data_IF_614222512450
#
_entry.id   IF_614222512450
#
_cell.length_a   1.000
_cell.length_b   1.000
_cell.length_c   1.000
_cell.angle_alpha   90.00
_cell.angle_beta   90.00
_cell.angle_gamma   90.00
#
_symmetry.space_group_name_H-M   'P 1'
#
loop_
_entity.id
_entity.type
_entity.pdbx_description
1 polymer ?
#
# COMPACT_ATOMS: atom_id res chain seq x y z
N UNK A 1 -19.29 -8.91 -11.84
CA UNK A 1 -17.82 -9.41 -12.02
C UNK A 1 -17.00 -9.62 -13.61
N UNK A 2 -16.29 -9.66 -14.29
CA UNK A 2 -15.31 -9.98 -15.25
C UNK A 2 -15.05 -11.07 -15.43
N UNK A 3 -15.02 -12.21 -16.63
CA UNK A 3 -14.70 -13.45 -16.58
C UNK A 3 -12.60 -12.75 -16.02
N UNK A 4 -12.20 -11.85 -16.37
CA UNK A 4 -10.94 -11.76 -15.94
C UNK A 4 -10.44 -11.57 -14.37
N UNK A 5 -11.53 -10.99 -14.18
CA UNK A 5 -11.70 -11.33 -12.12
C UNK A 5 -11.93 -12.33 -11.60
N UNK A 6 -12.74 -13.13 -12.60
CA UNK A 6 -13.19 -14.46 -11.82
C UNK A 6 -12.16 -15.55 -11.96
N UNK A 7 -10.97 -15.59 -13.26
CA UNK A 7 -9.94 -15.92 -13.02
C UNK A 7 -8.96 -16.01 -12.21
N UNK A 8 -8.85 -14.67 -11.98
CA UNK A 8 -7.44 -14.08 -10.90
C UNK A 8 -7.94 -14.50 -9.52
N UNK A 9 -9.24 -14.44 -8.97
CA UNK A 9 -9.62 -14.83 -7.90
C UNK A 9 -9.52 -15.88 -7.94
N UNK A 10 -9.99 -17.02 -8.61
CA UNK A 10 -9.84 -18.89 -8.70
C UNK A 10 -8.37 -18.72 -8.31
N UNK A 11 -7.60 -18.33 -9.37
CA UNK A 11 -6.11 -18.07 -8.85
C UNK A 11 -5.57 -17.77 -7.85
N UNK A 12 -5.97 -16.49 -6.90
CA UNK A 12 -5.43 -16.69 -5.87
C UNK A 12 -6.01 -17.38 -4.71
N UNK A 13 -7.28 -17.72 -4.85
CA UNK A 13 -8.08 -18.69 -3.61
C UNK A 13 -6.90 -20.26 -3.93
N UNK A 14 -6.53 -20.64 -4.66
CA UNK A 14 -5.98 -22.01 -5.11
C UNK A 14 -4.86 -21.80 -4.60
N UNK A 15 -3.98 -20.66 -4.64
CA UNK A 15 -2.53 -20.38 -3.71
C UNK A 15 -2.71 -20.50 -2.75
N UNK A 16 -4.07 -20.05 -1.83
CA UNK A 16 -4.08 -19.96 -0.46
C UNK A 16 -4.39 -21.36 0.14
N UNK A 17 -5.23 -21.96 -1.22
CA UNK A 17 -5.67 -23.46 -0.43
C UNK A 17 -4.47 -24.17 -0.40
N UNK A 18 -3.28 -23.96 -1.26
CA UNK A 18 -2.21 -24.53 -1.21
C UNK A 18 -0.98 -24.00 -0.04
N UNK A 19 -1.36 -23.04 0.65
CA UNK A 19 -0.79 -22.62 1.53
C UNK A 19 -1.32 -22.96 2.67
N UNK A 20 -2.76 -22.96 2.74
CA UNK A 20 -3.45 -23.49 3.86
C UNK A 20 -2.85 -24.97 4.40
N UNK A 21 -2.72 -26.02 2.95
CA UNK A 21 -2.34 -27.61 2.78
C UNK A 21 -1.33 -27.19 3.51
N UNK A 22 -0.41 -26.24 3.27
CA UNK A 22 1.04 -26.56 3.02
C UNK A 22 1.32 -26.30 4.99
N UNK A 23 0.36 -25.96 5.36
CA UNK A 23 0.77 -25.61 6.78
C UNK A 23 -0.01 -26.59 7.56
N UNK A 24 -0.77 -27.63 6.91
CA UNK A 24 -1.27 -28.91 7.85
C UNK A 24 -2.77 -28.26 8.28
N UNK A 25 -3.27 -27.04 8.11
CA UNK A 25 -5.18 -26.79 8.56
C UNK A 25 -5.76 -26.97 7.56
N UNK A 26 -7.20 -27.28 7.92
CA UNK A 26 -7.88 -28.14 7.38
C UNK A 26 -8.82 -27.00 6.38
N UNK A 27 -8.55 -25.75 6.89
CA UNK A 27 -9.58 -24.70 6.13
C UNK A 27 -8.17 -23.38 6.61
N UNK A 28 -8.44 -21.81 6.18
CA UNK A 28 -8.65 -20.59 6.50
C UNK A 28 -9.91 -19.54 7.21
N UNK A 29 -9.21 -18.59 8.33
CA UNK A 29 -10.62 -18.06 8.39
C UNK A 29 -9.61 -17.10 8.54
N UNK A 30 -10.32 -15.85 7.26
CA UNK A 30 -9.51 -15.12 7.02
C UNK A 30 -10.81 -13.74 7.44
N UNK A 31 -9.96 -12.63 8.22
CA UNK A 31 -10.24 -11.70 8.77
C UNK A 31 -10.21 -10.19 8.21
N UNK A 32 -11.37 -8.94 8.39
CA UNK A 32 -10.34 -7.67 7.68
C UNK A 32 -11.68 -6.65 8.39
N UNK A 33 -11.66 -6.00 7.77
CA UNK A 33 -12.00 -4.49 8.06
C UNK A 33 -12.36 -3.48 7.28
N UNK A 34 -12.76 -2.42 6.99
CA UNK A 34 -13.37 -1.37 6.65
C UNK A 34 -11.75 -0.64 6.53
N UNK A 35 -10.67 -0.78 7.41
CA UNK A 35 -9.75 -0.07 7.76
C UNK A 35 -8.30 -1.10 6.88
N UNK A 36 -8.90 -2.27 7.06
CA UNK A 36 -7.75 -3.43 7.25
C UNK A 36 -8.25 -4.58 6.42
N UNK A 37 -9.02 -4.27 5.43
CA UNK A 37 -9.32 -5.15 4.50
C UNK A 37 -8.64 -5.81 3.01
N UNK A 38 -6.94 -6.05 3.24
CA UNK A 38 -6.53 -5.62 2.11
C UNK A 38 -6.29 -7.93 1.65
N UNK A 39 -6.62 -8.87 2.69
CA UNK A 39 -6.16 -9.43 2.55
C UNK A 39 -7.28 -10.44 2.34
N UNK A 40 -8.82 -9.76 2.96
CA UNK A 40 -10.20 -10.52 2.73
C UNK A 40 -10.16 -9.90 1.28
N UNK A 41 -9.94 -8.80 0.56
CA UNK A 41 -10.26 -8.02 -0.66
C UNK A 41 -9.53 -8.95 -1.44
N UNK A 42 -8.44 -9.18 -1.55
CA UNK A 42 -7.49 -10.64 -2.30
C UNK A 42 -8.22 -11.23 -2.54
N UNK A 43 -8.95 -12.13 -1.64
CA UNK A 43 -9.61 -13.20 -1.71
C UNK A 43 -10.79 -13.12 -2.33
N UNK A 44 -11.88 -11.80 -2.68
CA UNK A 44 -12.83 -11.71 -2.99
C UNK A 44 -12.97 -10.45 -3.41
N UNK A 45 -12.37 -9.50 -4.16
CA UNK A 45 -12.50 -8.36 -4.70
C UNK A 45 -13.16 -7.38 -4.00
N UNK A 46 -14.31 -7.20 -3.06
CA UNK A 46 -14.77 -6.63 -2.05
C UNK A 46 -13.91 -6.17 -0.71
N UNK A 47 -14.42 -4.74 -0.85
CA UNK A 47 -14.18 -3.99 0.51
C UNK A 47 -15.32 -3.48 1.05
N UNK A 48 -15.64 -3.68 2.07
CA UNK A 48 -16.88 -2.96 3.07
C UNK A 48 -16.86 -1.58 3.19
N UNK A 49 -17.61 -1.09 3.16
CA UNK A 49 -17.95 0.60 3.58
C UNK A 49 -17.37 0.74 5.17
N UNK A 50 -18.25 -0.14 5.93
CA UNK A 50 -18.25 -0.05 7.00
C UNK A 50 -18.39 -2.13 7.96
N UNK A 51 -17.70 -1.46 8.97
CA UNK A 51 -17.60 -2.77 9.73
C UNK A 51 -16.49 -3.79 9.62
N UNK A 52 -16.86 -5.30 9.81
CA UNK A 52 -15.94 -6.36 9.75
C UNK A 52 -16.36 -7.13 8.99
N UNK A 53 -15.49 -8.18 8.57
CA UNK A 53 -15.38 -9.25 7.27
C UNK A 53 -14.54 -10.22 7.33
N UNK A 54 -15.60 -11.22 7.30
CA UNK A 54 -14.76 -13.09 7.64
C UNK A 54 -15.18 -13.40 6.10
N UNK A 55 -13.78 -14.28 6.06
CA UNK A 55 -14.36 -15.04 4.70
C UNK A 55 -13.85 -16.75 5.65
N UNK A 56 -14.42 -17.55 5.36
CA UNK A 56 -13.83 -18.75 5.46
C UNK A 56 -13.82 -19.67 4.34
N UNK A 57 -12.31 -20.25 3.91
CA UNK A 57 -11.42 -20.48 3.16
C UNK A 57 -11.44 -22.00 3.09
N UNK A 58 -13.09 -22.97 2.91
CA UNK A 58 -12.35 -24.86 2.99
C UNK A 58 -12.99 -25.26 1.76
N UNK A 59 -13.51 -26.33 1.35
CA UNK A 59 -14.42 -26.90 0.58
C UNK A 59 -15.52 -25.92 0.13
N UNK A 60 -15.92 -25.14 1.17
CA UNK A 60 -16.82 -24.01 0.26
C UNK A 60 -16.24 -22.88 0.64
N UNK A 61 -16.93 -21.74 -0.28
CA UNK A 61 -16.54 -20.44 0.44
C UNK A 61 -17.87 -19.59 1.28
N UNK A 62 -17.84 -19.04 2.29
CA UNK A 62 -18.58 -18.63 3.35
C UNK A 62 -18.15 -17.59 3.37
N UNK A 63 -18.73 -16.02 3.67
CA UNK A 63 -18.76 -14.60 4.11
C UNK A 63 -19.56 -14.35 4.67
N UNK A 64 -19.25 -13.18 6.13
CA UNK A 64 -19.68 -12.53 6.80
C UNK A 64 -19.32 -11.31 7.36
N UNK A 65 -20.61 -10.74 7.26
CA UNK A 65 -20.63 -9.55 7.35
C UNK A 65 -21.32 -8.50 8.63
N UNK A 66 -20.53 -7.72 9.01
CA UNK A 66 -21.15 -6.78 9.93
C UNK A 66 -22.34 -6.39 9.73
N UNK A 67 -23.04 -5.55 8.10
CA UNK A 67 -23.83 -5.23 8.02
C UNK A 67 -24.51 -5.99 6.26
N UNK A 68 -25.45 -6.41 6.60
CA UNK A 68 -26.00 -7.48 5.55
C UNK A 68 -26.71 -6.24 3.88
N UNK A 69 -26.94 -5.12 4.34
CA UNK A 69 -26.86 -4.56 3.06
C UNK A 69 -26.05 -4.54 2.15
N UNK A 70 -24.33 -4.70 2.40
CA UNK A 70 -23.40 -4.69 1.38
C UNK A 70 -23.66 -6.05 0.76
N UNK A 71 -23.99 -7.34 1.20
CA UNK A 71 -24.27 -8.42 0.67
C UNK A 71 -24.35 -8.44 -1.14
N UNK A 72 -25.22 -7.71 -1.86
CA UNK A 72 -25.62 -7.68 -3.06
C UNK A 72 -24.26 -7.29 -4.13
N UNK A 73 -23.85 -6.60 -3.03
CA UNK A 73 -22.45 -5.73 -4.24
C UNK A 73 -21.44 -6.80 -4.04
N UNK A 74 -20.94 -7.39 -2.51
CA UNK A 74 -19.83 -8.16 -2.35
C UNK A 74 -19.88 -9.22 -3.17
N UNK A 75 -21.58 -9.56 -3.45
CA UNK A 75 -21.71 -11.34 -4.21
C UNK A 75 -21.48 -10.79 -5.87
N UNK A 76 -21.69 -9.79 -6.32
CA UNK A 76 -21.24 -9.49 -7.33
C UNK A 76 -20.29 -8.77 -7.95
N UNK A 77 -18.91 -8.70 -6.86
CA UNK A 77 -17.45 -8.16 -7.03
C UNK A 77 -16.75 -9.68 -6.89
N UNK A 78 -17.34 -10.77 -5.83
CA UNK A 78 -16.46 -12.04 -5.35
C UNK A 78 -16.46 -13.31 -6.24
N UNK A 79 -17.98 -13.12 -6.71
CA UNK A 79 -19.05 -14.50 -7.16
C UNK A 79 -18.93 -15.70 -6.35
N UNK A 80 -18.76 -15.39 -5.02
CA UNK A 80 -18.96 -16.28 -3.87
C UNK A 80 -20.24 -15.88 -3.60
N UNK A 81 -21.33 -16.65 -3.47
CA UNK A 81 -22.81 -16.95 -3.40
C UNK A 81 -23.36 -17.10 -1.64
N UNK A 82 -22.46 -17.63 -1.07
CA UNK A 82 -22.58 -18.06 -0.01
C UNK A 82 -22.04 -16.52 1.27
N UNK A 83 -23.10 -15.65 1.64
CA UNK A 83 -23.13 -14.62 2.36
C UNK A 83 -23.67 -14.07 3.38
N UNK A 84 -23.56 -13.74 4.99
CA UNK A 84 -23.94 -14.14 6.15
C UNK A 84 -23.44 -12.35 6.22
N UNK A 85 -24.97 -11.38 7.20
CA UNK A 85 -25.29 -10.88 7.50
C UNK A 85 -25.29 -10.58 8.74
N UNK A 86 -25.09 -9.96 9.57
CA UNK A 86 -25.49 -9.66 10.79
C UNK A 86 -24.64 -8.65 11.95
N UNK A 87 -25.01 -7.91 12.84
CA UNK A 87 -24.41 -6.72 13.22
C UNK A 87 -23.34 -7.33 14.27
N UNK A 88 -23.31 -8.04 14.94
CA UNK A 88 -22.34 -9.08 15.46
C UNK A 88 -22.10 -10.44 14.49
N UNK A 89 -21.27 -10.31 13.43
CA UNK A 89 -20.96 -11.45 13.02
C UNK A 89 -19.76 -12.78 13.38
N UNK A 90 -19.19 -12.35 14.86
CA UNK A 90 -18.99 -13.06 14.98
C UNK A 90 -19.17 -14.41 15.47
N UNK A 91 -20.50 -14.49 16.29
CA UNK A 91 -21.23 -15.86 16.78
C UNK A 91 -21.52 -16.85 15.35
N UNK A 92 -21.81 -16.17 14.25
CA UNK A 92 -21.66 -17.19 13.01
C UNK A 92 -20.35 -17.42 12.64
N UNK A 93 -19.73 -16.65 12.71
CA UNK A 93 -18.74 -16.99 12.42
C UNK A 93 -17.73 -18.68 13.54
N UNK A 94 -17.87 -18.10 14.54
CA UNK A 94 -17.65 -19.86 15.39
C UNK A 94 -18.32 -20.75 15.08
N UNK A 95 -19.69 -20.67 14.64
CA UNK A 95 -20.74 -21.97 14.46
C UNK A 95 -20.09 -22.78 12.81
N UNK A 96 -19.71 -21.54 12.44
CA UNK A 96 -19.90 -22.29 10.74
C UNK A 96 -18.21 -23.09 10.90
N UNK A 97 -16.87 -22.37 11.79
CA UNK A 97 -15.93 -23.07 12.14
C UNK A 97 -16.21 -24.02 13.02
N UNK A 98 -17.14 -24.36 13.91
CA UNK A 98 -17.39 -25.54 14.68
C UNK A 98 -18.08 -26.77 13.63
N UNK A 99 -19.00 -26.44 12.59
CA UNK A 99 -19.86 -27.08 11.98
C UNK A 99 -18.54 -27.76 10.95
N UNK A 100 -17.41 -26.75 10.58
CA UNK A 100 -16.97 -27.26 9.34
C UNK A 100 -16.40 -28.89 9.94
N UNK A 101 -16.21 -29.09 11.38
CA UNK A 101 -15.12 -30.26 11.73
C UNK A 101 -14.15 -30.27 11.95
N UNK A 102 -13.25 -28.99 11.17
CA UNK A 102 -11.94 -28.81 11.28
C UNK A 102 -11.25 -29.03 12.96
N UNK A 103 -9.92 -29.24 13.01
CA UNK A 103 -9.13 -29.42 14.26
C UNK A 103 -8.32 -28.75 14.16
N UNK A 104 -7.58 -28.40 12.58
CA UNK A 104 -6.73 -27.01 12.68
C UNK A 104 -7.16 -26.29 11.57
N UNK A 105 -7.25 -24.80 12.18
CA UNK A 105 -7.27 -23.46 11.23
C UNK A 105 -6.31 -22.55 10.85
N UNK A 106 -5.80 -22.61 9.81
CA UNK A 106 -5.34 -20.80 9.35
C UNK A 106 -5.85 -20.01 9.97
N UNK A 107 -5.54 -18.61 10.66
CA UNK A 107 -5.73 -17.48 10.48
C UNK A 107 -5.05 -16.96 9.97
N UNK A 108 -5.82 -15.57 8.99
CA UNK A 108 -5.05 -14.47 8.55
C UNK A 108 -5.96 -12.97 8.84
N UNK A 109 -5.17 -12.25 9.42
CA UNK A 109 -5.70 -10.88 9.91
C UNK A 109 -5.81 -10.88 11.49
N UNK A 110 -4.96 -11.80 12.15
CA UNK A 110 -4.83 -12.04 13.30
C UNK A 110 -4.20 -11.14 13.92
N UNK A 111 -3.39 -10.08 13.41
CA UNK A 111 -2.85 -8.61 14.36
C UNK A 111 -3.97 -7.79 14.49
N UNK A 112 -5.13 -8.28 13.72
CA UNK A 112 -6.45 -6.69 13.36
C UNK A 112 -7.13 -7.19 13.69
N UNK A 113 -7.45 -8.60 14.15
CA UNK A 113 -8.39 -9.47 14.76
C UNK A 113 -9.10 -8.62 16.25
N UNK A 114 -10.71 -8.13 16.43
CA UNK A 114 -10.99 -7.88 17.29
C UNK A 114 -10.51 -9.09 18.90
N UNK A 115 -10.24 -9.01 20.04
CA UNK A 115 -9.97 -10.13 20.61
C UNK A 115 -11.07 -10.39 21.70
N UNK A 116 -12.56 -10.21 21.58
CA UNK A 116 -13.07 -10.94 21.92
C UNK A 116 -13.75 -12.13 20.35
N UNK A 117 -13.32 -11.67 19.25
CA UNK A 117 -13.50 -12.97 18.22
C UNK A 117 -12.50 -13.45 18.49
N UNK A 118 -10.79 -13.41 18.69
CA UNK A 118 -10.35 -14.41 18.91
C UNK A 118 -10.58 -15.47 19.90
N UNK A 119 -10.78 -14.86 21.44
CA UNK A 119 -10.81 -15.30 22.32
C UNK A 119 -12.38 -16.25 22.09
N UNK A 120 -13.59 -16.24 21.65
CA UNK A 120 -14.75 -16.94 21.22
C UNK A 120 -13.87 -18.10 20.05
N UNK A 121 -12.97 -17.84 19.28
CA UNK A 121 -12.76 -19.03 18.58
C UNK A 121 -11.90 -19.73 19.34
N UNK A 122 -10.81 -19.17 20.37
CA UNK A 122 -9.94 -20.06 21.24
C UNK A 122 -11.09 -20.85 22.01
N UNK A 123 -12.36 -20.99 22.29
CA UNK A 123 -13.20 -21.12 23.27
C UNK A 123 -13.42 -22.63 22.35
N UNK A 124 -13.09 -23.25 21.19
CA UNK A 124 -13.81 -23.77 20.45
C UNK A 124 -12.58 -25.10 20.96
N UNK A 125 -11.26 -24.98 21.35
CA UNK A 125 -10.46 -25.92 21.50
C UNK A 125 -9.61 -26.52 20.91
N UNK A 126 -10.09 -25.55 19.42
CA UNK A 126 -8.97 -25.62 18.11
C UNK A 126 -7.60 -25.69 17.80
N UNK A 127 -6.65 -25.64 17.28
CA UNK A 127 -5.37 -25.15 16.93
C UNK A 127 -5.14 -24.33 16.19
N UNK A 128 -5.19 -22.70 16.57
CA UNK A 128 -5.42 -21.81 15.51
C UNK A 128 -4.07 -21.54 14.97
N UNK A 129 -3.59 -21.69 13.98
CA UNK A 129 -2.15 -21.49 12.82
C UNK A 129 -2.60 -20.06 12.28
N UNK A 130 -1.34 -19.01 12.94
CA UNK A 130 -1.29 -17.46 12.14
C UNK A 130 -0.33 -17.87 10.75
N UNK A 131 -1.09 -17.13 9.74
CA UNK A 131 -0.40 -17.21 8.53
C UNK A 131 -0.52 -15.94 7.73
N UNK A 132 -0.45 -14.62 8.43
CA UNK A 132 -0.24 -13.28 8.35
C UNK A 132 0.73 -13.20 7.48
N UNK A 133 2.44 -13.49 7.90
CA UNK A 133 3.06 -13.11 7.50
C UNK A 133 3.32 -14.60 6.04
N UNK A 134 3.21 -15.62 5.97
CA UNK A 134 2.84 -16.58 4.72
C UNK A 134 2.34 -15.87 3.78
N UNK A 135 0.84 -15.43 3.90
CA UNK A 135 0.16 -14.71 3.35
C UNK A 135 0.60 -13.36 2.49
N UNK A 136 1.04 -13.01 3.54
CA UNK A 136 1.58 -11.58 3.13
C UNK A 136 2.60 -11.81 2.05
N UNK A 137 4.03 -12.96 2.28
CA UNK A 137 4.65 -13.39 1.56
C UNK A 137 4.09 -13.55 -0.04
N UNK A 138 2.76 -14.71 0.34
CA UNK A 138 2.37 -15.10 -1.12
C UNK A 138 1.73 -13.61 -1.93
N UNK A 139 1.04 -12.70 -1.42
CA UNK A 139 1.28 -11.55 -2.30
C UNK A 139 2.34 -10.70 -2.46
N UNK A 140 3.46 -10.85 -2.14
CA UNK A 140 4.63 -10.28 -2.67
C UNK A 140 4.76 -10.18 -4.46
N UNK A 141 4.23 -11.18 -4.72
CA UNK A 141 4.84 -11.11 -6.45
C UNK A 141 3.13 -11.39 -6.82
N UNK A 142 3.12 -10.36 -7.82
CA UNK A 142 1.97 -9.63 -8.49
C UNK A 142 1.88 -10.51 -9.84
N UNK A 143 0.53 -10.76 -10.39
CA UNK A 143 0.09 -11.63 -11.28
C UNK A 143 0.24 -10.40 -12.27
N UNK A 144 0.14 -10.40 -13.79
CA UNK A 144 0.39 -9.75 -14.96
C UNK A 144 -1.26 -9.06 -14.92
N UNK A 145 -1.72 -9.58 -14.41
CA UNK A 145 -3.25 -8.83 -13.99
C UNK A 145 -3.37 -7.89 -12.82
N UNK A 146 -2.61 -7.97 -12.10
CA UNK A 146 -2.38 -7.09 -10.80
C UNK A 146 -1.01 -5.90 -11.17
N UNK A 147 -0.86 -6.43 -12.05
CA UNK A 147 0.33 -5.24 -12.59
C UNK A 147 -0.25 -4.31 -13.72
N UNK A 148 -1.23 -4.58 -14.36
CA UNK A 148 -2.25 -3.27 -14.81
C UNK A 148 -3.16 -2.85 -14.04
N UNK A 149 -2.96 -3.52 -12.74
CA UNK A 149 -4.37 -2.25 -11.93
C UNK A 149 -3.47 -1.91 -11.30
N UNK A 150 -1.90 -1.86 -11.02
CA UNK A 150 -0.69 -0.80 -10.48
C UNK A 150 -0.33 0.20 -11.58
N UNK A 151 -0.61 -0.32 -12.50
CA UNK A 151 0.21 0.69 -14.04
C UNK A 151 -1.50 1.66 -13.79
N UNK A 152 -2.86 1.63 -13.85
CA UNK A 152 -3.77 2.09 -13.98
C UNK A 152 -4.00 3.30 -12.44
N UNK A 153 -3.89 2.65 -11.44
CA UNK A 153 -3.23 2.96 -10.34
C UNK A 153 -2.07 4.60 -10.43
N UNK A 154 -1.03 3.88 -10.43
CA UNK A 154 0.16 5.14 -11.01
C UNK A 154 -0.05 6.06 -11.90
N UNK A 155 -1.03 5.80 -12.72
CA UNK A 155 -1.17 7.22 -14.19
C UNK A 155 -2.06 8.16 -13.45
N UNK A 156 -3.02 7.24 -12.45
CA UNK A 156 -3.98 8.45 -12.20
C UNK A 156 -2.81 9.19 -10.69
N UNK A 157 -2.18 8.61 -10.08
CA UNK A 157 -1.16 9.06 -9.10
C UNK A 157 0.03 10.43 -10.03
N UNK A 158 -0.04 9.93 -11.21
CA UNK A 158 0.97 10.53 -11.86
C UNK A 158 0.17 12.17 -12.15
N UNK A 159 -1.07 12.18 -12.49
CA UNK A 159 -2.17 12.90 -13.05
C UNK A 159 -2.58 13.92 -11.41
N UNK A 160 -2.47 13.10 -10.44
CA UNK A 160 -2.05 13.76 -9.17
C UNK A 160 -0.98 14.94 -8.72
N UNK A 161 0.45 14.28 -9.04
CA UNK A 161 1.18 15.07 -8.77
C UNK A 161 1.64 15.90 -10.30
N UNK A 162 0.70 16.01 -11.15
CA UNK A 162 0.86 17.15 -12.31
C UNK A 162 -0.29 18.50 -11.89
N UNK A 163 -1.54 17.85 -11.38
CA UNK A 163 -1.88 18.76 -10.49
C UNK A 163 -1.77 19.27 -9.66
N UNK A 164 -0.73 18.74 -8.68
CA UNK A 164 -0.12 19.40 -7.93
C UNK A 164 0.63 20.39 -8.56
N UNK A 165 1.42 19.87 -8.85
CA UNK A 165 2.55 20.78 -9.83
C UNK A 165 1.54 22.49 -10.35
N UNK A 166 0.74 22.16 -10.75
CA UNK A 166 0.05 23.47 -11.63
C UNK A 166 -0.91 24.15 -10.50
N UNK A 167 -0.56 24.22 -9.58
CA UNK A 167 -1.48 24.20 -8.21
C UNK A 167 -0.60 25.31 -7.06
N UNK A 168 0.91 25.17 -7.47
CA UNK A 168 1.99 25.66 -6.70
C UNK A 168 2.40 27.05 -7.33
N UNK A 169 1.51 28.09 -6.33
CA UNK A 169 2.10 28.91 -6.46
C UNK A 169 1.70 30.35 -4.95
N UNK A 170 2.40 31.45 -4.52
CA UNK A 170 2.81 32.27 -3.63
C UNK A 170 1.12 32.47 -2.80
N UNK A 171 1.01 31.98 -2.20
CA UNK A 171 -0.35 32.32 -1.14
C UNK A 171 -1.25 31.34 -1.21
N UNK A 172 -0.63 29.89 -2.23
CA UNK A 172 -1.77 28.95 -1.99
C UNK A 172 -1.58 28.18 -0.72
N UNK A 173 -2.57 27.33 -0.38
CA UNK A 173 -2.96 26.67 0.89
C UNK A 173 -2.57 25.16 1.15
N UNK A 174 -1.78 24.76 1.62
CA UNK A 174 -1.49 23.21 1.49
C UNK A 174 -2.62 22.30 1.36
N UNK A 175 -3.89 22.97 2.35
CA UNK A 175 -4.75 22.06 2.96
C UNK A 175 -5.83 22.01 1.74
N UNK A 176 -5.74 23.16 0.75
CA UNK A 176 -6.87 23.16 -0.51
C UNK A 176 -6.23 22.86 -1.37
N UNK A 177 -4.64 22.52 -1.53
CA UNK A 177 -4.46 21.42 -2.50
C UNK A 177 -4.34 20.28 -2.38
N UNK A 178 -4.43 19.85 -1.26
CA UNK A 178 -4.61 18.34 -0.60
C UNK A 178 -6.04 17.95 -1.32
N UNK A 179 -6.95 18.45 -0.52
CA UNK A 179 -8.21 18.65 -0.99
C UNK A 179 -8.59 18.38 -2.35
N UNK A 180 -8.10 19.63 -3.17
CA UNK A 180 -8.17 19.37 -4.88
C UNK A 180 -7.48 18.13 -5.20
N UNK A 181 -6.56 17.69 -5.27
CA UNK A 181 -5.46 16.12 -5.46
C UNK A 181 -6.68 15.43 -4.91
N UNK A 182 -7.25 15.10 -3.57
CA UNK A 182 -7.94 14.50 -3.74
C UNK A 182 -9.39 13.90 -4.17
N UNK A 183 -10.35 15.09 -5.23
CA UNK A 183 -10.99 14.98 -5.92
C UNK A 183 -11.03 13.75 -7.48
N UNK A 184 -9.20 13.99 -8.10
CA UNK A 184 -8.99 13.39 -8.81
C UNK A 184 -9.62 11.84 -9.10
N UNK A 185 -8.63 11.11 -7.75
CA UNK A 185 -8.85 9.47 -7.99
C UNK A 185 -10.45 9.08 -7.62
N UNK A 186 -11.56 10.14 -6.99
CA UNK A 186 -12.72 9.80 -6.72
C UNK A 186 -13.38 10.04 -7.87
N UNK A 187 -13.03 11.17 -8.40
CA UNK A 187 -13.54 11.39 -10.01
C UNK A 187 -13.52 10.35 -10.95
N UNK A 188 -12.64 9.53 -10.47
CA UNK A 188 -12.23 8.43 -11.84
C UNK A 188 -13.24 7.27 -11.08
N UNK A 189 -13.78 7.30 -9.77
CA UNK A 189 -14.20 5.83 -9.45
C UNK A 189 -13.49 5.70 -8.49
N UNK A 190 -12.71 5.83 -8.46
CA UNK A 190 -11.00 5.57 -7.48
C UNK A 190 -11.10 5.93 -5.94
N UNK A 191 -9.67 6.09 -5.12
CA UNK A 191 -10.14 6.09 -3.87
C UNK A 191 -8.85 7.24 -3.68
N UNK A 192 -8.16 7.86 -2.81
CA UNK A 192 -6.94 8.12 -2.03
C UNK A 192 -6.55 6.74 -1.37
N UNK A 193 -4.99 6.18 -1.76
CA UNK A 193 -4.35 5.37 -1.17
C UNK A 193 -4.55 5.46 -0.02
N UNK A 194 -4.22 7.01 0.59
CA UNK A 194 -3.66 7.58 1.72
C UNK A 194 -4.52 9.10 1.55
N UNK A 195 -4.55 10.01 2.65
CA UNK A 195 -5.16 11.17 2.63
C UNK A 195 -3.41 12.24 2.02
N UNK A 196 -3.89 12.93 1.11
CA UNK A 196 -3.43 13.56 -0.27
C UNK A 196 -1.83 14.40 1.00
N UNK A 197 -0.48 14.52 1.48
CA UNK A 197 0.53 15.60 2.03
C UNK A 197 0.64 16.16 1.21
N UNK A 198 0.38 17.72 1.52
CA UNK A 198 1.58 18.94 1.29
C UNK A 198 1.56 19.17 2.24
N UNK A 199 3.23 19.81 2.37
CA UNK A 199 4.14 20.02 3.31
C UNK A 199 4.84 21.41 2.82
N UNK A 200 4.75 22.57 3.56
CA UNK A 200 5.32 23.60 2.62
C UNK A 200 6.50 23.92 3.42
N UNK A 201 7.79 24.64 3.47
CA UNK A 201 8.38 25.35 4.14
C UNK A 201 10.30 24.81 3.88
N UNK A 202 10.99 25.90 4.61
CA UNK A 202 12.32 25.59 4.39
C UNK A 202 13.36 25.27 6.35
N UNK A 203 12.48 25.62 7.09
CA UNK A 203 12.43 25.55 8.72
C UNK A 203 11.50 24.34 9.35
N UNK A 204 12.47 23.82 10.35
CA UNK A 204 11.49 22.74 10.80
C UNK A 204 10.86 21.56 10.10
N UNK A 205 11.97 21.02 9.33
CA UNK A 205 11.33 20.05 8.68
C UNK A 205 10.99 19.04 9.25
N UNK A 206 9.06 18.28 8.78
CA UNK A 206 9.04 17.31 9.08
C UNK A 206 8.60 15.94 8.32
N UNK A 207 9.33 14.56 8.53
CA UNK A 207 9.59 14.17 7.42
C UNK A 207 7.74 13.62 6.97
N UNK A 208 6.95 13.49 8.05
CA UNK A 208 5.47 13.34 8.05
C UNK A 208 4.66 13.89 8.41
N UNK A 209 3.80 14.45 8.36
CA UNK A 209 2.75 15.38 8.86
C UNK A 209 1.40 15.86 7.75
N UNK A 210 0.28 15.60 8.35
CA UNK A 210 -1.01 16.27 7.68
C UNK A 210 -0.81 17.54 7.24
N UNK A 211 -1.04 18.12 5.75
CA UNK A 211 -1.34 19.21 5.67
C UNK A 211 -2.03 20.17 6.54
N UNK A 212 -1.47 21.52 6.47
CA UNK A 212 -2.05 22.44 7.64
C UNK A 212 -2.64 23.61 6.58
N UNK A 213 -3.20 25.05 7.27
CA UNK A 213 -3.93 25.74 6.77
C UNK A 213 -2.48 27.05 6.70
N UNK A 214 -1.47 26.64 6.12
CA UNK A 214 -0.54 27.50 5.74
C UNK A 214 -0.38 27.58 4.65
N UNK A 215 -0.23 29.10 4.28
CA UNK A 215 0.13 29.91 3.09
C UNK A 215 1.43 29.29 2.09
N UNK A 216 1.65 29.37 1.39
CA UNK A 216 2.89 28.60 0.35
C UNK A 216 3.74 30.21 0.28
N UNK A 217 4.67 30.40 0.54
CA UNK A 217 5.62 31.32 0.63
C UNK A 217 6.49 31.39 -0.93
N UNK A 218 7.31 32.79 -1.30
CA UNK A 218 8.35 31.97 -2.58
C UNK A 218 9.38 32.00 -1.30
N UNK A 219 10.68 30.94 -2.41
CA UNK A 219 11.27 30.23 -1.79
C UNK A 219 11.33 29.07 -0.87
N UNK A 220 9.66 28.71 -0.49
CA UNK A 220 9.63 27.77 0.07
C UNK A 220 9.91 26.38 -0.66
N UNK A 221 10.78 24.93 -0.30
CA UNK A 221 10.35 23.96 -0.22
C UNK A 221 9.02 23.19 -0.23
N UNK A 222 8.41 22.43 -1.18
CA UNK A 222 6.88 22.08 -1.19
C UNK A 222 7.11 20.19 -1.59
N UNK A 223 6.78 19.61 -0.65
CA UNK A 223 7.00 17.79 -0.79
C UNK A 223 5.31 17.56 -0.96
N UNK A 224 5.12 17.11 -1.98
CA UNK A 224 3.88 16.39 -2.08
C UNK A 224 3.73 14.54 -2.46
N UNK A 225 3.03 14.74 -1.15
CA UNK A 225 3.31 12.59 -0.96
C UNK A 225 1.69 12.28 -1.76
N UNK A 226 1.38 11.62 -2.60
CA UNK A 226 -0.03 11.61 -2.73
C UNK A 226 0.17 9.70 -3.45
N UNK A 227 -1.12 9.15 -3.68
CA UNK A 227 -1.27 8.32 -3.94
C UNK A 227 -2.87 7.70 -4.61
N UNK A 228 -3.14 7.01 -5.97
CA UNK A 228 -4.01 7.21 -5.67
C UNK A 228 -4.18 5.49 -5.97
N UNK A 229 -5.87 5.03 -5.13
CA UNK A 229 -6.75 3.80 -5.41
C UNK A 229 -7.48 3.70 -6.54
N UNK A 230 -6.91 2.43 -7.21
CA UNK A 230 -8.06 2.32 -8.41
C UNK A 230 -8.30 0.44 -8.32
N UNK A 231 -9.89 -0.12 -8.02
CA UNK A 231 -10.12 -0.98 -8.14
C UNK A 231 -9.27 -1.67 -6.17
N UNK A 232 -8.85 -1.63 -5.69
CA UNK A 232 -7.96 -1.57 -4.64
C UNK A 232 -6.52 -1.41 -4.31
N UNK A 233 -6.01 -1.32 -6.02
CA UNK A 233 -4.61 -1.20 -6.13
C UNK A 233 -4.04 0.15 -5.85
N UNK A 234 -2.93 0.01 -5.06
CA UNK A 234 -2.20 1.60 -4.66
C UNK A 234 -0.90 2.23 -5.45
N UNK A 235 -1.05 3.35 -5.99
CA UNK A 235 0.18 4.03 -6.15
C UNK A 235 0.40 5.00 -4.91
N UNK A 236 1.96 5.40 -5.26
CA UNK A 236 2.53 6.12 -3.75
C UNK A 236 3.81 6.64 -4.68
N UNK A 237 3.70 8.12 -4.64
CA UNK A 237 4.49 8.89 -5.22
C UNK A 237 4.65 9.97 -4.67
N UNK A 238 6.36 10.39 -4.13
CA UNK A 238 6.50 11.96 -3.96
C UNK A 238 7.17 12.78 -4.75
N UNK A 239 6.74 14.33 -4.75
CA UNK A 239 7.44 15.35 -5.65
C UNK A 239 8.16 16.13 -4.71
N UNK A 240 9.00 16.70 -4.89
CA UNK A 240 9.44 17.42 -4.04
C UNK A 240 9.81 19.26 -5.11
N UNK A 241 9.19 20.63 -4.94
CA UNK A 241 9.46 21.46 -5.29
C UNK A 241 9.91 22.63 -4.59
N UNK A 242 10.39 23.68 -5.62
CA UNK A 242 10.72 25.20 -4.65
C UNK A 242 9.97 25.76 -5.73
N UNK A 243 9.08 26.94 -4.80
CA UNK A 243 8.25 27.65 -5.71
C UNK A 243 8.96 29.09 -5.65
N UNK A 244 9.60 29.23 -6.69
CA UNK A 244 10.27 30.12 -7.40
C UNK A 244 11.93 29.64 -7.72
N UNK A 245 13.00 30.17 -7.50
CA UNK A 245 14.34 30.33 -7.74
C UNK A 245 14.93 29.25 -6.27
N UNK A 246 15.24 28.12 -6.37
CA UNK A 246 15.77 27.13 -5.66
C UNK A 246 17.43 27.99 -4.98
N UNK A 247 17.42 27.86 -3.74
CA UNK A 247 18.66 28.35 -2.96
C UNK A 247 19.69 27.36 -3.01
N UNK A 248 20.97 27.19 -3.13
CA UNK A 248 22.33 26.53 -3.00
C UNK A 248 21.92 25.50 -2.28
N UNK A 249 21.56 25.56 -0.81
CA UNK A 249 21.01 24.97 0.07
C UNK A 249 20.03 23.39 -0.29
N UNK A 250 19.01 24.13 -1.06
CA UNK A 250 18.03 22.79 -1.97
C UNK A 250 18.78 22.43 -2.46
N UNK A 251 19.00 22.88 -3.63
CA UNK A 251 20.21 22.20 -4.76
C UNK A 251 21.02 21.44 -4.26
N UNK A 252 21.42 21.29 -2.90
CA UNK A 252 22.79 20.77 -2.43
C UNK A 252 21.85 19.59 -1.73
N UNK A 253 21.09 19.38 -0.97
CA UNK A 253 19.97 18.71 -0.74
C UNK A 253 19.16 17.86 -1.65
N UNK A 254 18.99 18.25 -2.69
CA UNK A 254 17.73 17.86 -3.82
C UNK A 254 18.97 16.70 -4.40
N UNK A 255 20.32 17.15 -4.89
CA UNK A 255 20.94 16.22 -5.52
C UNK A 255 21.77 14.92 -4.48
N UNK A 256 21.67 15.15 -3.15
CA UNK A 256 21.69 14.31 -2.25
C UNK A 256 20.38 12.98 -2.47
N UNK A 257 19.49 13.40 -2.73
CA UNK A 257 17.97 12.53 -2.37
C UNK A 257 17.88 12.15 -4.17
N UNK A 258 18.56 13.39 -5.10
CA UNK A 258 19.11 12.40 -6.80
C UNK A 258 19.64 10.96 -6.59
N UNK A 259 20.76 11.24 -5.99
CA UNK A 259 21.75 10.48 -6.13
C UNK A 259 21.47 9.00 -5.22
N UNK A 260 20.60 9.34 -3.87
CA UNK A 260 20.41 8.49 -2.88
C UNK A 260 19.37 7.33 -3.71
N UNK A 261 18.36 8.10 -4.70
CA UNK A 261 17.30 7.17 -5.55
C UNK A 261 18.09 6.31 -6.76
N UNK A 262 19.11 7.02 -7.33
CA UNK A 262 19.64 6.66 -8.58
C UNK A 262 20.20 5.38 -7.91
N UNK A 263 21.64 5.31 -6.62
CA UNK A 263 22.11 4.45 -6.18
C UNK A 263 20.84 2.81 -6.15
N UNK A 264 19.95 3.30 -5.25
CA UNK A 264 18.69 2.11 -5.10
C UNK A 264 17.92 1.87 -6.46
N UNK A 265 17.78 2.69 -7.46
CA UNK A 265 17.34 1.99 -8.44
C UNK A 265 18.33 1.33 -9.65
N UNK A 266 19.98 1.54 -9.20
CA UNK A 266 21.01 0.88 -10.01
C UNK A 266 20.72 -0.43 -9.56
N UNK A 267 20.79 -0.67 -8.05
CA UNK A 267 19.99 -2.36 -7.43
C UNK A 267 18.57 -3.09 -8.00
N UNK A 268 17.86 -2.41 -8.31
CA UNK A 268 16.18 -2.40 -8.47
C UNK A 268 16.43 -4.00 -9.55
N UNK A 269 16.80 -4.75 -9.79
CA UNK A 269 16.90 -6.37 -9.90
C UNK A 269 16.67 -8.09 -9.75
N UNK A 270 16.41 -8.52 -9.97
CA UNK A 270 15.81 -9.90 -9.24
C UNK A 270 17.49 -10.62 -9.20
N UNK A 271 17.31 -10.94 -7.60
CA UNK A 271 18.46 -11.89 -7.21
C UNK A 271 19.18 -10.82 -6.40
N UNK A 272 18.66 -9.36 -6.10
CA UNK A 272 19.58 -8.67 -5.45
C UNK A 272 18.76 -8.51 -3.81
N UNK A 273 19.39 -8.09 -2.75
CA UNK A 273 18.60 -8.84 -1.73
C UNK A 273 17.98 -7.40 -1.18
N UNK A 274 16.27 -7.16 -0.80
CA UNK A 274 15.59 -5.73 -1.18
C UNK A 274 16.42 -4.71 0.22
N UNK A 275 17.10 -5.38 1.08
CA UNK A 275 17.52 -4.54 2.23
C UNK A 275 19.13 -3.45 1.68
N UNK A 276 19.94 -3.65 0.50
CA UNK A 276 20.83 -3.50 -0.48
C UNK A 276 20.34 -2.09 -1.09
N UNK A 277 19.29 -1.98 -1.57
CA UNK A 277 18.51 -0.80 -1.86
C UNK A 277 18.83 0.09 -1.13
N UNK A 278 18.06 -0.33 0.11
CA UNK A 278 18.14 0.79 1.47
C UNK A 278 19.44 1.36 1.79
N UNK A 279 20.66 0.09 2.03
CA UNK A 279 21.69 0.60 2.28
C UNK A 279 22.17 1.36 0.78
N UNK A 280 22.22 1.10 -0.09
CA UNK A 280 22.99 2.33 -1.05
C UNK A 280 22.39 3.53 -0.94
N UNK A 281 21.27 3.99 -1.14
CA UNK A 281 20.25 4.97 -0.46
C UNK A 281 20.81 5.68 0.39
N UNK A 282 20.75 5.24 1.93
CA UNK A 282 21.02 5.70 3.37
C UNK A 282 22.77 5.77 2.98
N UNK A 283 23.45 5.21 2.42
CA UNK A 283 25.35 5.24 2.63
C UNK A 283 25.07 6.85 1.64
N UNK A 284 24.22 6.95 0.84
CA UNK A 284 24.25 8.53 0.11
C UNK A 284 24.23 9.27 1.13
N UNK A 285 22.66 9.55 1.68
CA UNK A 285 22.21 10.54 2.77
C UNK A 285 23.26 10.61 3.90
N UNK A 286 23.89 9.49 4.62
CA UNK A 286 24.76 9.67 5.71
C UNK A 286 25.82 9.86 5.01
N UNK A 287 26.44 9.98 4.31
CA UNK A 287 27.65 10.17 3.92
C UNK A 287 27.64 11.56 3.36
N UNK A 288 26.43 12.33 2.95
CA UNK A 288 26.19 13.61 2.70
C UNK A 288 25.89 14.58 4.50
N UNK A 289 25.96 13.93 5.18
CA UNK A 289 25.79 14.49 7.01
C UNK A 289 24.40 14.48 7.63
N UNK A 290 23.50 13.64 6.62
CA UNK A 290 22.41 13.84 6.82
C UNK A 290 21.35 12.46 7.89
N UNK A 291 20.78 12.56 8.45
CA UNK A 291 20.02 11.36 9.33
C UNK A 291 19.09 10.53 7.90
N UNK A 292 19.20 9.54 8.13
CA UNK A 292 17.71 8.18 7.37
C UNK A 292 16.61 8.37 8.17
N UNK A 293 15.80 9.16 7.96
CA UNK A 293 14.28 10.23 8.86
C UNK A 293 13.29 8.47 8.85
N UNK A 294 13.86 7.41 7.33
CA UNK A 294 12.43 6.71 7.31
C UNK A 294 13.26 5.88 6.68
N UNK A 295 12.20 4.12 6.19
CA UNK A 295 12.98 3.34 5.24
C UNK A 295 12.78 3.89 4.04
N UNK A 296 13.98 3.44 2.83
CA UNK A 296 14.09 3.66 1.66
C UNK A 296 12.87 3.61 0.84
N UNK A 297 12.02 2.76 1.06
CA UNK A 297 10.96 1.92 0.31
C UNK A 297 10.26 0.57 0.86
N UNK A 298 8.85 0.52 0.02
CA UNK A 298 8.22 -0.49 0.75
C UNK A 298 7.95 -1.76 -0.60
N UNK A 299 6.78 -2.53 -0.15
CA UNK A 299 6.44 -3.39 -1.23
C UNK A 299 4.83 -2.04 -1.47
N UNK A 300 4.17 -2.55 -2.84
CA UNK A 300 3.04 -1.59 -2.91
C UNK A 300 1.84 -2.92 -3.29
N UNK A 301 0.75 -2.99 -3.68
CA UNK A 301 -0.20 -3.22 -3.65
C UNK A 301 -2.01 -3.43 -3.77
N UNK A 302 -2.17 -3.88 -2.42
CA UNK A 302 -3.50 -3.44 -2.27
C UNK A 302 -3.34 -2.98 -1.07
N UNK A 303 -1.99 -2.70 -0.81
CA UNK A 303 -1.70 -1.65 0.45
C UNK A 303 -0.45 -1.21 0.05
N UNK A 304 -0.18 0.32 0.48
CA UNK A 304 0.89 1.04 0.36
C UNK A 304 1.89 0.19 1.60
N UNK A 305 2.07 1.14 2.67
CA UNK A 305 3.36 1.65 3.97
C UNK A 305 2.99 -0.07 4.68
N UNK A 306 2.03 -1.46 4.28
CA UNK A 306 1.90 -2.36 4.68
C UNK A 306 1.96 -3.61 4.06
N UNK A 307 2.27 -3.31 2.52
CA UNK A 307 2.54 -4.52 1.74
C UNK A 307 4.49 -4.47 1.70
N UNK A 308 4.49 -5.97 1.93
CA UNK A 308 5.75 -6.66 1.51
C UNK A 308 6.48 -6.90 0.24
N UNK A 309 8.11 -6.31 -0.14
CA UNK A 309 8.57 -6.33 0.95
C UNK A 309 9.03 -5.02 2.05
N UNK A 310 9.50 -4.90 2.60
CA UNK A 310 10.02 -4.03 4.00
C UNK A 310 11.81 -3.85 3.34
N UNK A 311 11.98 -2.76 2.65
CA UNK A 311 13.34 -2.96 1.99
C UNK A 311 14.28 -2.40 3.05
N UNK A 312 14.19 -1.80 4.15
CA UNK A 312 15.00 -1.38 5.44
C UNK A 312 15.27 -3.08 6.50
N UNK A 313 14.89 -4.04 6.06
CA UNK A 313 14.66 -5.01 6.79
C UNK A 313 14.72 -6.30 6.01
N UNK A 314 13.99 -6.72 4.56
CA UNK A 314 13.82 -7.86 3.94
C UNK A 314 15.09 -8.08 3.99
N UNK A 315 15.38 -9.18 3.60
CA UNK A 315 16.59 -9.66 3.21
C UNK A 315 17.01 -10.52 1.99
N UNK A 316 15.22 -11.38 1.85
CA UNK A 316 15.45 -12.10 0.56
C UNK A 316 15.86 -11.03 -0.61
N UNK A 317 15.76 -11.89 -1.92
CA UNK A 317 16.38 -11.10 -3.07
C UNK A 317 14.78 -10.80 -3.76
N UNK A 318 14.90 -9.52 -4.49
CA UNK A 318 14.16 -9.11 -5.25
C UNK A 318 13.49 -10.34 -6.17
N UNK A 319 12.56 -10.35 -7.18
CA UNK A 319 12.06 -11.60 -7.25
C UNK A 319 11.21 -10.77 -9.04
N UNK A 320 11.02 -10.96 -9.70
CA UNK A 320 10.02 -10.87 -10.70
C UNK A 320 8.83 -10.46 -10.78
N UNK A 321 8.01 -9.95 -10.90
CA UNK A 321 6.29 -9.63 -10.60
C UNK A 321 6.34 -9.09 -9.36
N UNK A 322 7.31 -8.70 -8.38
CA UNK A 322 7.43 -8.04 -6.86
C UNK A 322 7.52 -6.07 -7.28
N UNK A 323 6.42 -5.63 -6.74
CA UNK A 323 6.46 -4.31 -6.94
C UNK A 323 6.51 -3.57 -5.60
N UNK A 324 7.40 -2.49 -5.54
CA UNK A 324 8.00 -1.47 -4.68
C UNK A 324 7.96 -0.04 -4.80
N UNK A 325 7.80 0.49 -4.22
CA UNK A 325 8.17 1.90 -4.03
C UNK A 325 9.66 2.57 -3.74
N UNK A 326 10.33 3.11 -4.03
CA UNK A 326 11.57 4.03 -3.49
C UNK A 326 11.64 5.13 -3.60
N UNK A 327 11.80 5.72 -2.56
CA UNK A 327 11.18 6.68 -1.61
C UNK A 327 12.59 7.45 -0.65
N UNK A 328 14.05 7.99 -1.24
CA UNK A 328 14.77 8.46 -0.29
C UNK A 328 13.97 9.84 0.00
N UNK A 329 14.45 10.59 1.34
CA UNK A 329 14.53 12.15 1.34
C UNK A 329 15.84 12.08 2.38
N UNK A 330 15.82 13.78 2.13
CA UNK A 330 16.47 14.73 3.14
C UNK A 330 15.62 15.58 4.15
N UNK A 331 15.81 15.82 5.25
CA UNK A 331 14.60 16.67 6.39
C UNK A 331 15.38 17.31 6.90
N UNK A 332 16.02 18.56 6.56
CA UNK A 332 17.37 19.59 6.94
C UNK A 332 16.88 21.11 7.04
N UNK A 333 16.98 21.52 8.03
CA UNK A 333 17.00 23.37 8.27
C UNK A 333 17.23 24.02 7.09
N UNK A 334 16.74 24.93 6.68
CA UNK A 334 17.13 25.45 5.34
C UNK A 334 16.83 24.85 3.95
N UNK A 335 16.54 23.58 3.61
CA UNK A 335 15.96 23.23 2.82
C UNK A 335 14.76 22.19 2.67
N UNK A 336 13.96 22.45 3.60
CA UNK A 336 13.16 21.75 4.26
C UNK A 336 13.12 20.37 3.69
N UNK A 337 11.66 19.78 3.42
CA UNK A 337 11.72 18.29 3.15
C UNK A 337 11.78 18.24 1.96
N UNK A 338 12.94 17.66 1.46
CA UNK A 338 13.21 17.08 0.05
C UNK A 338 12.93 15.75 0.18
N UNK A 339 12.18 14.85 -0.77
CA UNK A 339 11.77 13.46 -1.06
C UNK A 339 11.71 13.37 -2.38
N UNK A 340 11.99 12.26 -3.14
CA UNK A 340 11.59 11.51 -4.47
C UNK A 340 10.92 10.39 -4.36
N UNK A 341 10.01 9.97 -4.96
CA UNK A 341 9.43 8.49 -4.42
C UNK A 341 9.04 8.27 -6.13
N UNK A 342 9.14 7.13 -6.39
CA UNK A 342 8.55 6.74 -7.48
C UNK A 342 8.12 4.91 -7.17
N UNK A 343 6.99 4.58 -7.64
CA UNK A 343 6.55 2.72 -7.56
C UNK A 343 7.44 2.39 -8.98
N UNK A 344 7.65 1.07 -9.15
CA UNK A 344 8.20 0.48 -9.74
C UNK A 344 8.09 -1.26 -9.61
N UNK A 345 7.47 -2.26 -10.60
CA UNK A 345 7.84 -3.26 -11.17
C UNK A 345 9.21 -4.23 -11.19
N UNK A 346 9.83 -4.91 -10.50
CA UNK A 346 11.21 -5.80 -10.82
C UNK A 346 10.53 -6.40 -12.18
N UNK A 347 11.09 -6.59 -13.01
CA UNK A 347 11.36 -6.95 -14.23
C UNK A 347 12.05 -8.50 -14.09
N UNK A 348 12.45 -10.05 -15.85
CA UNK A 348 13.10 -10.69 -15.38
C UNK A 348 14.60 -10.14 -15.36
N UNK A 349 15.04 -9.04 -16.14
CA UNK A 349 15.98 -8.74 -16.53
C UNK A 349 16.50 -7.10 -15.24
N UNK A 350 15.30 -6.31 -15.05
CA UNK A 350 15.62 -5.24 -13.97
C UNK A 350 14.54 -4.49 -13.70
N UNK A 351 14.02 -3.44 -14.17
CA UNK A 351 12.51 -3.06 -13.36
C UNK A 351 11.96 -2.10 -14.53
N UNK A 352 10.73 -1.74 -14.14
CA UNK A 352 10.01 -1.05 -15.01
C UNK A 352 9.59 -0.09 -14.14
N UNK A 353 9.60 1.47 -14.19
CA UNK A 353 8.85 2.48 -13.44
C UNK A 353 7.72 2.42 -13.89
N UNK A 354 6.43 2.34 -12.71
CA UNK A 354 4.84 2.39 -12.79
C UNK A 354 4.56 4.08 -12.73
N UNK A 355 5.02 4.91 -12.64
CA UNK A 355 5.24 6.16 -11.81
C UNK A 355 6.07 7.22 -12.90
N UNK A 356 5.77 7.91 -13.70
CA UNK A 356 6.41 8.51 -14.75
C UNK A 356 6.34 10.07 -14.43
N UNK A 357 5.84 10.78 -13.64
CA UNK A 357 5.59 12.37 -13.77
C UNK A 357 7.10 13.41 -13.28
N UNK A 358 6.86 14.77 -13.90
CA UNK A 358 8.38 15.05 -13.85
C UNK A 358 9.10 15.38 -12.19
N UNK A 359 10.35 15.08 -12.04
CA UNK A 359 11.04 15.33 -11.30
C UNK A 359 12.03 16.46 -10.88
N UNK A 360 11.67 17.67 -12.08
CA UNK A 360 11.68 18.78 -11.90
C UNK A 360 11.54 19.75 -10.81
N UNK A 361 12.79 19.83 -9.83
CA UNK A 361 12.66 20.96 -8.54
C UNK A 361 12.15 22.25 -8.74
N UNK A 362 12.11 23.03 -9.70
CA UNK A 362 11.36 24.04 -10.21
C UNK A 362 10.05 24.14 -10.61
N UNK A 363 9.38 24.56 -10.25
CA UNK A 363 7.88 25.09 -10.59
C UNK A 363 7.66 26.26 -11.10
#
# INVERSE_FOLDING_TARGET
MTPAWQEELDRRRDRVRSLVAGAGCDLALVYGSDRWGQSFRYLTNFEPVLGDMWLLLGDRLSCFLTFQWQIIEAQGLSGIEEWHGQFDPVPLVVEAVRESGARRVAVVGLRRMPMPAWRALESLGLELVDLDTPFGELRRRKSPFEIELLRDAARLTDRMLDAAREALEPGAIETLIAAALATIPLAAGGDCSFEPTVISGVDDPIPIRRSIRRAIEPGDTVMVDVGAALQGYQGDATRTYVVGTPTQTQLDAWDVVRRAYDAALELAKPGVPCVELHRAAAAIVEGAGFEVAHRIGHGIGLATSYEWPSLDTETAPLEPGMTICIEPGVFASGSGNMKLEDDLVITEDGYELLTESDRSLAV
#
